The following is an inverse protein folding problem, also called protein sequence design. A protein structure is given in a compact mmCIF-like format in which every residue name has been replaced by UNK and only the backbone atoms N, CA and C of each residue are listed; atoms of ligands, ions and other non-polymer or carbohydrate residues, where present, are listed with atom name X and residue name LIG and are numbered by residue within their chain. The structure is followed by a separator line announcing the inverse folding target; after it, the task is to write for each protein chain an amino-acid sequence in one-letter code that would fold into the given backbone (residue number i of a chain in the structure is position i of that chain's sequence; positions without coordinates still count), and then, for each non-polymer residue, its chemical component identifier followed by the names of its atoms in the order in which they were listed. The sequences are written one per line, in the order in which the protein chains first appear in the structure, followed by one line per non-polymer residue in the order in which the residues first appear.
data_IF_309544207859
#
_entry.id   IF_309544207859
#
_cell.length_a   1.000
_cell.length_b   1.000
_cell.length_c   1.000
_cell.angle_alpha   90.00
_cell.angle_beta   90.00
_cell.angle_gamma   90.00
#
_symmetry.space_group_name_H-M   'P 1'
#
loop_
_entity.id
_entity.type
_entity.pdbx_description
1 polymer ?
#
# COMPACT_ATOMS: atom_id res chain seq x y z
N UNK A 1 14.68 7.49 6.58
CA UNK A 1 13.52 8.01 7.10
C UNK A 1 13.49 6.94 8.35
N UNK A 2 12.65 8.00 9.14
CA UNK A 2 12.32 6.35 9.74
C UNK A 2 10.86 6.50 9.73
N UNK A 3 10.95 5.08 9.74
CA UNK A 3 9.66 4.42 9.69
C UNK A 3 8.53 5.08 9.84
N UNK A 4 8.10 5.66 11.10
CA UNK A 4 7.14 6.46 11.39
C UNK A 4 6.89 7.59 10.62
N UNK A 5 7.80 8.55 9.81
CA UNK A 5 7.48 9.14 8.84
C UNK A 5 6.71 8.50 7.62
N UNK A 6 7.27 8.10 7.25
CA UNK A 6 6.78 7.50 6.24
C UNK A 6 5.15 6.93 6.54
N UNK A 7 4.82 6.20 7.45
CA UNK A 7 3.20 5.48 7.77
C UNK A 7 2.76 7.54 7.92
N UNK A 8 2.81 8.20 8.56
CA UNK A 8 2.37 9.48 8.87
C UNK A 8 2.49 10.04 7.80
N UNK A 9 3.38 9.86 6.61
CA UNK A 9 2.91 10.65 5.05
C UNK A 9 1.64 9.97 4.68
N UNK A 10 1.32 8.37 4.54
CA UNK A 10 0.98 7.34 4.19
C UNK A 10 -0.77 8.16 4.45
N UNK A 11 -0.78 8.26 6.14
CA UNK A 11 -1.71 8.39 6.82
C UNK A 11 -2.35 9.70 6.19
N UNK A 12 -1.89 10.48 6.36
CA UNK A 12 -2.24 12.15 5.52
C UNK A 12 -2.61 11.56 4.32
N UNK A 13 -2.18 11.31 3.58
CA UNK A 13 -1.95 10.75 1.84
C UNK A 13 -3.79 10.20 1.66
N UNK A 14 -3.90 9.35 2.69
CA UNK A 14 -5.17 8.54 2.84
C UNK A 14 -6.43 9.30 3.42
N UNK A 15 -5.88 10.65 4.14
CA UNK A 15 -7.20 10.91 4.88
C UNK A 15 -7.30 12.09 3.11
N UNK A 16 -6.14 12.58 2.85
CA UNK A 16 -6.60 13.59 2.08
C UNK A 16 -6.89 13.54 0.58
N UNK A 17 -6.70 11.98 0.45
CA UNK A 17 -7.06 11.48 -0.95
C UNK A 17 -8.65 10.99 -0.74
N UNK A 18 -9.08 11.21 0.66
CA UNK A 18 -10.40 10.26 0.72
C UNK A 18 -11.27 11.83 1.09
N UNK A 19 -10.81 12.43 1.23
CA UNK A 19 -11.57 14.28 1.38
C UNK A 19 -11.33 14.89 0.08
N UNK A 20 -10.86 14.91 -0.61
CA UNK A 20 -9.88 15.79 -1.63
C UNK A 20 -10.55 15.62 -3.09
N UNK A 21 -10.36 13.93 -2.75
CA UNK A 21 -10.56 13.24 -4.30
C UNK A 21 -10.99 12.63 -4.60
N UNK A 22 -11.41 11.44 -3.90
CA UNK A 22 -12.48 10.48 -3.39
C UNK A 22 -14.27 11.28 -3.30
N UNK A 23 -13.75 12.02 -2.60
CA UNK A 23 -15.38 13.34 -2.13
C UNK A 23 -15.99 12.08 -0.75
N UNK A 24 -15.15 11.65 0.27
CA UNK A 24 -16.07 10.80 0.55
C UNK A 24 -16.92 11.17 1.88
N UNK A 25 -18.34 11.43 1.55
CA UNK A 25 -19.34 11.68 2.56
C UNK A 25 -19.53 10.25 3.60
N UNK A 26 -19.93 9.41 3.57
CA UNK A 26 -20.18 8.04 4.38
C UNK A 26 -19.13 7.36 4.94
N UNK A 27 -18.92 7.08 6.07
CA UNK A 27 -18.41 6.10 6.74
C UNK A 27 -18.06 4.65 6.20
N UNK A 28 -18.89 4.12 5.61
CA UNK A 28 -19.05 3.11 5.05
C UNK A 28 -17.92 2.35 3.49
N UNK A 29 -17.85 4.15 2.96
CA UNK A 29 -17.08 4.02 2.03
C UNK A 29 -15.76 4.60 2.58
N UNK A 30 -15.11 4.94 3.78
CA UNK A 30 -13.99 4.78 4.30
C UNK A 30 -13.78 4.20 4.94
N UNK A 31 -14.27 3.00 5.52
CA UNK A 31 -14.04 1.67 5.71
C UNK A 31 -13.42 1.04 4.77
N UNK A 32 -14.28 0.65 4.25
CA UNK A 32 -13.87 -0.22 2.55
C UNK A 32 -12.58 0.14 2.21
N UNK A 33 -12.43 1.83 2.19
CA UNK A 33 -10.92 2.06 1.51
C UNK A 33 -9.91 2.37 1.92
N UNK A 34 -9.86 2.52 3.43
CA UNK A 34 -9.06 1.80 4.36
C UNK A 34 -8.51 0.30 4.53
N UNK A 35 -9.59 -0.93 4.43
CA UNK A 35 -9.18 -2.31 3.80
C UNK A 35 -8.10 -1.79 2.29
N UNK A 36 -8.61 -1.57 1.59
CA UNK A 36 -8.05 -1.39 -0.04
C UNK A 36 -6.89 -1.07 0.33
N UNK A 37 -6.31 0.77 0.84
CA UNK A 37 -5.65 1.16 1.27
C UNK A 37 -4.21 0.27 2.18
N UNK A 38 -4.63 -0.16 3.15
CA UNK A 38 -3.61 -0.90 3.92
C UNK A 38 -3.42 -2.59 2.97
N UNK A 39 -4.08 -3.12 1.77
CA UNK A 39 -4.00 -3.93 1.34
C UNK A 39 -2.90 -3.87 0.61
N UNK A 40 -2.84 -2.30 0.06
CA UNK A 40 -1.81 -1.68 -0.98
C UNK A 40 -0.41 -1.42 -0.24
N UNK A 41 -0.63 -0.88 0.86
CA UNK A 41 0.78 -0.77 1.73
C UNK A 41 1.38 -1.29 2.20
N UNK A 42 0.61 -2.45 2.31
CA UNK A 42 1.67 -3.60 2.51
C UNK A 42 2.71 -4.71 1.88
N UNK A 43 2.73 -4.06 0.41
CA UNK A 43 3.18 -4.68 -0.45
C UNK A 43 4.02 -3.29 -0.25
N UNK A 44 3.70 -2.05 -0.90
CA UNK A 44 4.68 -0.59 -0.88
C UNK A 44 5.68 -0.66 0.49
N UNK A 45 5.12 -0.45 1.12
CA UNK A 45 6.22 -0.29 2.93
C UNK A 45 7.61 -1.63 2.70
N UNK A 46 7.15 -2.77 2.53
CA UNK A 46 8.38 -3.66 2.25
C UNK A 46 9.79 -3.21 0.80
N UNK A 47 8.96 -3.22 -0.16
CA UNK A 47 9.62 -2.47 -1.11
C UNK A 47 10.36 -1.42 -0.79
N UNK A 48 9.38 0.05 -0.42
CA UNK A 48 10.55 1.06 -0.63
C UNK A 48 11.35 1.05 0.63
N UNK A 49 11.16 0.11 1.86
CA UNK A 49 12.29 0.49 2.62
C UNK A 49 13.46 -1.36 2.65
N UNK A 50 13.68 -1.72 1.78
CA UNK A 50 14.37 -2.85 1.61
C UNK A 50 14.04 -3.74 2.41
N UNK A 51 13.27 -4.15 2.93
CA UNK A 51 12.23 -5.54 4.13
C UNK A 51 12.02 -6.44 3.59
N UNK A 52 12.05 -7.46 3.70
CA UNK A 52 11.66 -8.80 3.26
C UNK A 52 9.75 -8.52 3.27
N UNK A 53 9.66 -9.05 1.69
CA UNK A 53 8.09 -8.94 1.38
C UNK A 53 7.35 -10.41 1.43
N UNK A 54 6.49 -10.86 1.45
CA UNK A 54 5.62 -12.12 1.90
C UNK A 54 4.67 -12.17 0.54
N UNK A 55 4.75 -13.04 -0.02
CA UNK A 55 3.72 -13.39 -1.09
C UNK A 55 2.12 -13.86 -0.28
N UNK A 56 0.95 -13.23 -0.70
CA UNK A 56 -0.24 -13.27 0.64
C UNK A 56 -0.49 -14.77 0.55
N UNK A 57 -0.16 -15.72 -0.06
CA UNK A 57 -0.88 -17.10 -0.44
C UNK A 57 0.25 -18.11 0.16
N UNK A 58 1.51 -17.99 -0.65
CA UNK A 58 2.50 -19.07 0.03
C UNK A 58 3.50 -18.88 1.17
N UNK A 59 3.50 -17.61 1.74
CA UNK A 59 4.39 -16.58 2.71
C UNK A 59 5.83 -16.87 2.26
N UNK A 60 6.19 -17.54 0.52
CA UNK A 60 7.18 -17.11 0.35
C UNK A 60 7.94 -15.58 0.54
N UNK A 61 9.48 -15.31 1.22
CA UNK A 61 10.15 -14.29 1.51
C UNK A 61 10.68 -13.90 0.39
N UNK A 62 10.65 -13.27 -0.27
CA UNK A 62 11.11 -12.15 -1.44
C UNK A 62 12.04 -11.49 -0.77
N UNK A 63 13.35 -11.78 -0.55
CA UNK A 63 14.74 -10.81 -0.04
C UNK A 63 14.61 -9.91 -1.23
N UNK A 64 16.08 -8.88 -0.90
CA UNK A 64 16.03 -7.93 -1.62
C UNK A 64 17.08 -8.06 -2.72
N UNK A 65 17.35 -9.46 -2.80
CA UNK A 65 18.30 -9.87 -3.77
C UNK A 65 17.83 -9.59 -5.27
N UNK A 66 18.52 -9.59 -6.54
CA UNK A 66 18.42 -9.50 -7.76
C UNK A 66 17.21 -10.42 -8.30
N UNK A 67 17.53 -11.81 -8.09
CA UNK A 67 16.31 -12.70 -8.55
C UNK A 67 15.33 -12.44 -8.09
N UNK A 68 14.84 -11.94 -7.32
CA UNK A 68 13.50 -11.67 -6.35
C UNK A 68 13.38 -9.61 -6.86
N UNK A 69 13.89 -9.08 -7.70
CA UNK A 69 13.20 -7.76 -7.53
C UNK A 69 12.00 -7.73 -8.47
N UNK A 70 11.91 -8.57 -9.76
CA UNK A 70 11.05 -9.05 -10.69
C UNK A 70 9.44 -9.05 -9.64
N UNK A 71 9.45 -10.16 -8.74
CA UNK A 71 8.79 -10.15 -8.17
C UNK A 71 8.36 -9.04 -7.01
N UNK A 72 9.16 -8.50 -6.66
CA UNK A 72 8.98 -7.65 -5.76
C UNK A 72 8.55 -6.54 -6.28
N UNK A 73 9.02 -6.05 -7.61
CA UNK A 73 8.36 -4.75 -8.74
C UNK A 73 6.97 -4.80 -8.85
N UNK A 74 6.49 -6.36 -9.19
CA UNK A 74 5.01 -6.85 -9.42
C UNK A 74 4.22 -6.72 -8.46
N UNK A 75 4.34 -7.05 -7.13
CA UNK A 75 3.86 -6.87 -6.01
C UNK A 75 3.74 -5.19 -5.65
N UNK A 76 5.12 -4.81 -5.83
CA UNK A 76 5.04 -3.13 -5.20
C UNK A 76 3.89 -2.45 -6.76
N UNK A 77 3.78 -2.54 -7.91
CA UNK A 77 2.70 -2.17 -8.82
C UNK A 77 1.56 -2.12 -8.97
N UNK A 78 1.02 -3.72 -8.24
CA UNK A 78 -0.35 -4.27 -7.53
C UNK A 78 -0.76 -3.71 -6.39
N UNK A 79 0.46 -3.30 -4.91
CA UNK A 79 0.35 -2.17 -3.94
C UNK A 79 -0.20 -0.86 -4.82
N UNK A 80 0.37 -0.39 -5.18
CA UNK A 80 0.05 1.13 -5.88
C UNK A 80 -1.19 0.84 -6.42
N UNK A 81 -1.75 -0.03 -7.44
CA UNK A 81 -3.22 -0.43 -8.25
C UNK A 81 -4.33 -0.51 -6.53
N UNK A 82 -4.03 -1.15 -5.98
CA UNK A 82 -5.04 -1.42 -4.76
C UNK A 82 -4.97 0.33 -3.76
N UNK A 83 -3.92 0.91 -3.53
CA UNK A 83 -3.70 1.99 -3.11
C UNK A 83 -4.64 3.26 -3.95
N UNK A 84 -5.01 2.70 -5.57
CA UNK A 84 -5.00 4.16 -6.28
C UNK A 84 -6.58 3.61 -6.94
N UNK A 85 -6.78 2.77 -6.37
CA UNK A 85 -8.52 1.68 -6.14
C UNK A 85 -9.39 2.79 -5.71
N UNK A 86 -8.54 3.46 -4.36
CA UNK A 86 -9.16 4.30 -3.03
C UNK A 86 -9.55 5.64 -4.06
N UNK A 87 -9.35 6.04 -4.73
CA UNK A 87 -9.77 7.24 -5.35
C UNK A 87 -10.95 7.06 -5.86
N UNK A 88 -11.53 5.51 -6.42
CA UNK A 88 -12.48 5.44 -7.03
C UNK A 88 -13.98 4.81 -6.30
N UNK A 89 -13.70 4.46 -5.00
CA UNK A 89 -15.11 3.40 -4.49
C UNK A 89 -15.56 5.18 -3.47
#
# INVERSE_FOLDING_TARGET
MKNSIFILIAVIWFVFSGLFIAERFGIGNWIGSLILYSMGFYWIYPYIFSKTMYFPYSAEAFTDKEENNTKRMILFALGLLFSSMVSML
#
